data_IF_505713276722
#
_entry.id   IF_505713276722
#
_cell.length_a   1.000
_cell.length_b   1.000
_cell.length_c   1.000
_cell.angle_alpha   90.00
_cell.angle_beta   90.00
_cell.angle_gamma   90.00
#
_symmetry.space_group_name_H-M   'P 1'
#
loop_
_entity.id
_entity.type
_entity.pdbx_description
1 polymer ?
#
# COMPACT_ATOMS: atom_id res chain seq x y z
N UNK A 1 -17.14 -18.77 20.71
CA UNK A 1 -16.72 -17.76 20.06
C UNK A 1 -16.67 -16.42 20.86
N UNK A 2 -15.36 -15.88 20.59
CA UNK A 2 -15.00 -14.72 21.78
C UNK A 2 -15.50 -13.85 20.75
N UNK A 3 -16.29 -12.69 21.14
CA UNK A 3 -16.72 -11.80 20.78
C UNK A 3 -15.64 -10.99 19.66
N UNK A 4 -16.00 -10.75 18.33
CA UNK A 4 -15.21 -10.33 17.24
C UNK A 4 -14.23 -9.56 18.13
N UNK A 5 -12.61 -9.35 17.84
CA UNK A 5 -11.78 -8.22 17.29
C UNK A 5 -12.58 -7.25 17.37
N UNK A 6 -12.12 -6.11 17.69
CA UNK A 6 -12.99 -4.48 17.64
C UNK A 6 -12.70 -4.24 16.02
N UNK A 7 -13.10 -3.56 15.33
CA UNK A 7 -12.90 -3.30 13.93
C UNK A 7 -11.62 -2.24 14.23
N UNK A 8 -10.72 -2.53 13.25
CA UNK A 8 -9.44 -1.37 13.37
C UNK A 8 -8.49 -1.98 12.29
N UNK A 9 -7.33 -1.41 12.48
CA UNK A 9 -5.78 -1.68 12.07
C UNK A 9 -4.99 -2.39 12.89
N UNK A 10 -4.29 -3.40 11.38
CA UNK A 10 -2.95 -3.63 12.19
C UNK A 10 -1.63 -3.57 12.00
N UNK A 11 -0.47 -2.96 12.02
CA UNK A 11 0.67 -2.25 11.28
C UNK A 11 1.65 -4.34 11.02
N UNK A 12 1.77 -4.77 9.85
CA UNK A 12 2.63 -5.83 10.06
C UNK A 12 3.99 -5.44 9.11
N UNK A 13 5.14 -6.16 9.49
CA UNK A 13 6.41 -6.01 8.77
C UNK A 13 6.51 -6.88 7.97
N UNK A 14 6.08 -7.36 6.74
CA UNK A 14 5.76 -8.35 6.15
C UNK A 14 7.23 -8.89 5.73
N UNK A 15 7.54 -10.02 5.84
CA UNK A 15 8.80 -10.78 5.32
C UNK A 15 8.90 -10.99 4.08
N UNK A 16 9.86 -11.49 3.47
CA UNK A 16 10.06 -12.21 1.84
C UNK A 16 10.02 -13.57 1.80
N UNK A 17 9.44 -13.83 0.64
CA UNK A 17 9.08 -15.05 -0.29
C UNK A 17 7.75 -15.17 0.20
N UNK A 18 6.41 -14.60 0.58
CA UNK A 18 5.67 -14.77 1.28
C UNK A 18 4.10 -13.75 0.57
N UNK A 19 3.27 -13.98 -0.18
CA UNK A 19 2.24 -13.34 -0.36
C UNK A 19 1.57 -12.29 0.74
N UNK A 20 1.17 -11.26 0.41
CA UNK A 20 0.10 -10.30 1.12
C UNK A 20 -0.51 -11.34 2.20
N UNK A 21 -1.76 -11.87 1.11
CA UNK A 21 -2.08 -13.02 1.36
C UNK A 21 -1.91 -14.01 2.81
N UNK A 22 -1.11 -14.49 2.34
CA UNK A 22 -0.47 -15.42 3.27
C UNK A 22 0.04 -15.01 3.85
N UNK A 23 0.49 -13.19 4.83
CA UNK A 23 1.24 -12.80 6.10
C UNK A 23 -0.29 -12.44 6.73
N UNK A 24 -1.23 -12.32 5.92
CA UNK A 24 -2.29 -11.58 7.07
C UNK A 24 -3.11 -13.18 7.16
N UNK A 25 -3.07 -14.09 6.88
CA UNK A 25 -3.70 -15.46 7.31
C UNK A 25 -3.37 -16.36 8.25
N UNK A 26 -1.88 -15.66 8.74
CA UNK A 26 -1.30 -15.89 9.93
C UNK A 26 -2.24 -14.78 11.33
N UNK A 27 -3.10 -14.04 11.22
CA UNK A 27 -3.35 -13.42 11.97
C UNK A 27 -5.11 -13.68 12.58
N UNK A 28 -4.99 -14.53 11.96
CA UNK A 28 -6.77 -15.29 11.46
C UNK A 28 -6.74 -15.74 13.00
N UNK A 29 -5.80 -16.22 13.56
CA UNK A 29 -6.19 -17.17 15.03
C UNK A 29 -6.62 -15.67 16.18
N UNK A 30 -5.77 -14.52 15.95
CA UNK A 30 -5.54 -13.34 16.57
C UNK A 30 -7.12 -12.37 16.38
N UNK A 31 -7.50 -11.82 15.13
CA UNK A 31 -8.35 -11.59 14.79
C UNK A 31 -9.28 -11.70 13.96
N UNK A 32 -9.71 -12.94 13.78
CA UNK A 32 -10.57 -13.61 13.28
C UNK A 32 -10.64 -13.66 11.65
N UNK A 33 -11.47 -14.64 10.81
CA UNK A 33 -11.43 -14.30 9.22
C UNK A 33 -11.58 -12.85 8.82
N UNK A 34 -12.25 -12.32 9.15
CA UNK A 34 -12.71 -10.74 8.39
C UNK A 34 -11.25 -9.64 8.27
N UNK A 35 -10.61 -10.28 7.68
CA UNK A 35 -9.48 -9.48 7.80
C UNK A 35 -9.10 -8.90 6.04
N UNK A 36 -8.67 -7.57 5.75
CA UNK A 36 -7.97 -7.22 4.52
C UNK A 36 -7.02 -6.12 4.91
N UNK A 37 -6.46 -6.22 3.52
CA UNK A 37 -5.19 -5.19 3.38
C UNK A 37 -5.40 -3.92 2.60
N UNK A 38 -4.84 -2.98 2.97
CA UNK A 38 -4.37 -1.63 2.00
C UNK A 38 -3.32 -1.84 1.31
N UNK A 39 -3.31 -2.14 -0.05
CA UNK A 39 -1.86 -1.96 -1.12
C UNK A 39 -1.31 -3.57 -0.75
N UNK A 40 -1.19 -4.22 -1.77
CA UNK A 40 -0.18 -5.59 -2.10
C UNK A 40 1.18 -5.27 -2.03
N UNK A 41 1.95 -5.86 -1.24
CA UNK A 41 2.79 -6.31 -1.60
C UNK A 41 3.31 -7.47 -2.13
N UNK A 42 4.75 -7.47 -3.26
CA UNK A 42 5.00 -8.53 -3.74
C UNK A 42 5.48 -9.51 -3.33
N UNK A 43 5.78 -10.54 -3.68
CA UNK A 43 6.00 -11.74 -2.61
C UNK A 43 7.50 -11.65 -1.71
N UNK A 44 8.71 -11.74 -3.40
CA UNK A 44 10.22 -11.00 -2.63
C UNK A 44 10.01 -9.45 -1.75
N UNK A 45 9.36 -8.39 -1.88
CA UNK A 45 9.26 -7.36 -1.43
C UNK A 45 9.20 -7.36 0.23
N UNK A 46 9.40 -6.55 1.41
CA UNK A 46 9.18 -6.67 2.73
C UNK A 46 8.57 -5.52 2.93
N UNK A 47 8.63 -5.41 4.20
CA UNK A 47 8.04 -4.05 4.80
C UNK A 47 6.58 -4.11 5.43
N UNK A 48 6.04 -2.52 5.37
CA UNK A 48 4.79 -2.49 5.53
C UNK A 48 3.91 -2.33 5.34
N UNK A 49 2.87 -3.70 5.83
CA UNK A 49 1.55 -4.00 5.53
C UNK A 49 0.27 -3.89 6.44
N UNK A 50 -0.71 -2.91 5.77
CA UNK A 50 -1.61 -2.14 6.46
C UNK A 50 -2.76 -3.36 6.71
N UNK A 51 -3.22 -3.94 7.57
CA UNK A 51 -4.27 -4.72 7.55
C UNK A 51 -5.31 -4.32 8.46
N UNK A 52 -6.46 -4.66 7.88
CA UNK A 52 -7.42 -4.09 8.43
C UNK A 52 -8.35 -5.11 8.87
N UNK A 53 -9.12 -4.98 10.18
CA UNK A 53 -10.14 -5.95 11.08
C UNK A 53 -11.29 -5.75 10.51
N UNK A 54 -12.15 -7.17 11.00
CA UNK A 54 -13.53 -6.96 11.26
C UNK A 54 -14.12 -6.05 9.82
N UNK A 55 -14.86 -4.80 10.16
CA UNK A 55 -15.80 -4.08 9.61
C UNK A 55 -14.83 -2.70 8.82
N UNK A 56 -13.60 -2.78 9.85
CA UNK A 56 -12.89 -1.74 9.43
C UNK A 56 -12.15 -2.37 7.83
N UNK A 57 -12.21 -3.29 7.13
CA UNK A 57 -12.10 -3.58 6.00
C UNK A 57 -13.01 -2.83 4.96
N UNK A 58 -13.99 -2.39 5.21
CA UNK A 58 -14.64 -1.60 4.24
C UNK A 58 -13.87 -0.09 4.12
N UNK A 59 -12.37 0.09 4.86
CA UNK A 59 -11.91 1.66 5.04
C UNK A 59 -10.75 1.29 3.88
N UNK A 60 -10.82 0.17 2.84
CA UNK A 60 -9.50 0.46 2.88
C UNK A 60 -9.24 1.19 1.45
N UNK A 61 -10.37 1.87 1.08
CA UNK A 61 -10.01 2.65 -0.20
C UNK A 61 -9.15 4.03 0.29
N UNK A 62 -9.41 4.01 1.67
CA UNK A 62 -9.14 5.75 1.93
C UNK A 62 -7.45 5.29 2.61
N UNK A 63 -6.94 4.11 2.96
CA UNK A 63 -5.25 3.97 2.31
C UNK A 63 -4.84 3.70 1.23
N UNK A 64 -5.81 3.02 0.55
CA UNK A 64 -4.68 2.79 -0.72
C UNK A 64 -4.26 3.65 -1.17
N UNK A 65 -4.88 4.78 -1.67
CA UNK A 65 -4.73 5.97 -2.34
C UNK A 65 -3.48 6.61 -1.36
N UNK A 66 -3.25 6.72 -0.41
CA UNK A 66 -2.07 7.17 0.65
C UNK A 66 -0.58 7.00 -0.23
N UNK A 67 0.57 7.60 -0.18
CA UNK A 67 1.62 8.31 -0.61
C UNK A 67 2.72 7.01 0.26
N UNK A 68 3.61 6.29 -0.72
CA UNK A 68 3.86 4.79 0.11
C UNK A 68 5.97 5.63 -0.35
N UNK A 69 6.38 5.43 0.76
CA UNK A 69 8.02 5.42 0.85
C UNK A 69 8.91 3.47 0.97
N UNK A 70 9.52 3.80 -0.52
CA UNK A 70 10.15 2.10 -0.20
C UNK A 70 11.78 2.79 -0.30
N UNK A 71 12.29 1.76 0.26
CA UNK A 71 13.83 1.28 -0.30
C UNK A 71 13.94 0.43 -1.08
N UNK A 72 14.95 0.82 -2.19
CA UNK A 72 15.24 -0.49 -2.74
C UNK A 72 16.52 -0.94 -3.59
N UNK A 73 16.73 -2.01 -4.15
CA UNK A 73 17.98 -2.34 -4.77
C UNK A 73 18.19 -2.73 -5.91
N UNK A 74 19.04 -1.88 -6.82
CA UNK A 74 18.43 -1.90 -8.23
C UNK A 74 19.90 -3.04 -8.49
N UNK A 75 19.85 -4.05 -9.47
CA UNK A 75 20.78 -4.51 -10.05
C UNK A 75 20.82 -3.94 -11.77
N UNK A 76 21.80 -3.16 -12.13
CA UNK A 76 22.38 -2.72 -13.71
C UNK A 76 22.71 -4.31 -14.18
N UNK A 77 22.71 -3.84 -15.98
CA UNK A 77 23.38 -4.63 -16.36
C UNK A 77 22.67 -6.30 -16.48
N UNK A 78 21.63 -6.31 -16.06
CA UNK A 78 20.71 -7.23 -16.45
C UNK A 78 19.36 -6.82 -16.23
N UNK A 79 18.11 -7.94 -17.27
CA UNK A 79 16.78 -8.08 -16.98
C UNK A 79 16.27 -8.92 -16.37
N UNK A 80 15.07 -8.79 -15.81
CA UNK A 80 14.63 -9.56 -15.77
C UNK A 80 12.99 -9.99 -15.97
N UNK A 81 12.24 -10.96 -16.46
CA UNK A 81 10.75 -11.04 -17.03
C UNK A 81 9.76 -10.83 -16.41
N UNK A 82 9.94 -10.32 -14.87
CA UNK A 82 9.06 -9.83 -13.99
C UNK A 82 9.39 -8.44 -13.11
N UNK A 83 10.95 -8.19 -13.71
CA UNK A 83 11.10 -7.04 -12.83
C UNK A 83 11.55 -7.23 -11.54
N UNK A 84 11.59 -8.30 -11.52
CA UNK A 84 12.21 -8.64 -9.90
C UNK A 84 12.97 -9.91 -9.69
N UNK A 85 13.42 -10.63 -8.70
CA UNK A 85 14.30 -11.65 -8.32
C UNK A 85 13.11 -13.06 -9.14
N UNK A 86 12.41 -12.97 -8.92
CA UNK A 86 11.12 -14.22 -9.39
C UNK A 86 11.31 -14.45 -10.48
N UNK A 87 11.62 -13.37 -11.73
CA UNK A 87 11.47 -13.84 -13.42
C UNK A 87 12.56 -14.68 -13.71
N UNK A 88 12.92 -15.01 -14.62
CA UNK A 88 14.26 -15.06 -15.46
C UNK A 88 15.27 -14.14 -15.74
N UNK A 89 16.24 -14.34 -15.61
CA UNK A 89 17.10 -12.94 -15.62
C UNK A 89 17.94 -13.07 -16.60
N UNK A 90 18.19 -12.03 -17.76
CA UNK A 90 18.63 -12.28 -18.42
C UNK A 90 20.33 -11.24 -18.48
N UNK A 91 21.19 -11.35 -18.26
CA UNK A 91 22.52 -10.44 -18.35
C UNK A 91 23.26 -9.74 -19.80
N UNK A 92 22.90 -9.01 -19.65
CA UNK A 92 24.12 -7.76 -21.00
C UNK A 92 25.39 -7.91 -20.51
N UNK A 93 25.81 -7.93 -19.56
CA UNK A 93 27.21 -7.68 -19.08
C UNK A 93 27.34 -6.03 -19.50
N UNK A 94 26.43 -5.08 -19.33
CA UNK A 94 26.56 -3.51 -20.07
C UNK A 94 26.81 -3.07 -18.26
N UNK A 95 27.68 -2.35 -18.49
CA UNK A 95 28.05 -1.41 -17.32
C UNK A 95 27.47 0.17 -17.02
N UNK A 96 27.07 0.67 -15.95
CA UNK A 96 27.34 1.94 -15.74
C UNK A 96 27.72 2.45 -15.05
N UNK A 97 28.15 3.93 -14.83
CA UNK A 97 28.38 4.64 -13.54
C UNK A 97 27.68 5.62 -12.32
N UNK A 98 27.69 5.61 -11.37
CA UNK A 98 26.87 6.62 -9.96
C UNK A 98 26.73 8.12 -10.95
N UNK A 99 27.04 8.67 -11.59
CA UNK A 99 26.96 9.64 -12.41
C UNK A 99 25.89 9.65 -13.33
N UNK A 100 25.86 9.07 -13.87
CA UNK A 100 25.03 8.60 -15.08
C UNK A 100 23.83 7.81 -14.41
N UNK A 101 23.73 7.15 -13.37
CA UNK A 101 22.63 6.63 -13.09
C UNK A 101 21.80 7.67 -11.95
N UNK A 102 22.79 8.76 -11.52
CA UNK A 102 21.86 10.13 -10.33
C UNK A 102 22.03 11.48 -11.81
N UNK A 103 22.27 10.96 -12.77
CA UNK A 103 21.96 11.76 -14.31
C UNK A 103 20.28 11.84 -14.65
N UNK A 104 19.97 10.60 -14.90
CA UNK A 104 18.34 9.92 -15.21
C UNK A 104 17.95 10.13 -13.74
N UNK A 105 17.42 10.05 -13.08
CA UNK A 105 16.98 10.18 -11.80
C UNK A 105 15.43 11.45 -11.82
N UNK A 106 16.35 12.17 -12.23
CA UNK A 106 15.45 13.38 -12.41
C UNK A 106 14.21 13.24 -13.66
N UNK A 107 14.25 12.14 -14.88
CA UNK A 107 13.32 12.11 -15.74
C UNK A 107 12.35 10.83 -15.17
N UNK A 108 12.41 10.55 -13.76
CA UNK A 108 11.77 9.45 -12.83
C UNK A 108 10.81 10.00 -12.56
N UNK A 109 11.12 11.15 -12.09
CA UNK A 109 10.62 12.24 -11.12
C UNK A 109 9.81 13.40 -11.46
N UNK A 110 8.51 13.56 -10.91
CA UNK A 110 7.19 14.32 -10.78
C UNK A 110 6.39 13.07 -11.41
N UNK A 111 5.39 14.26 -12.26
CA UNK A 111 4.05 13.34 -12.91
C UNK A 111 5.17 12.59 -14.12
N UNK A 112 4.89 11.24 -14.10
CA UNK A 112 5.20 10.47 -15.04
C UNK A 112 4.38 9.75 -15.83
N UNK A 113 4.17 9.06 -17.00
CA UNK A 113 4.24 8.40 -17.46
C UNK A 113 4.93 6.69 -17.45
N UNK A 114 3.90 5.97 -16.88
CA UNK A 114 4.31 4.19 -16.36
C UNK A 114 3.88 3.52 -17.34
N UNK A 115 4.36 2.79 -17.68
CA UNK A 115 3.65 1.10 -18.24
C UNK A 115 4.30 0.07 -17.08
N UNK A 116 3.08 -0.26 -16.28
CA UNK A 116 3.20 -1.42 -15.01
C UNK A 116 3.66 -2.61 -15.79
N UNK A 117 4.43 -3.51 -15.06
CA UNK A 117 4.76 -4.72 -14.91
C UNK A 117 3.99 -5.93 -15.61
N UNK A 118 3.60 -6.47 -16.56
CA UNK A 118 3.47 -7.48 -16.96
C UNK A 118 2.81 -8.57 -15.95
N UNK A 119 3.91 -8.77 -15.02
CA UNK A 119 3.01 -9.54 -13.83
C UNK A 119 2.56 -8.55 -12.72
N UNK A 120 1.25 -8.06 -12.54
CA UNK A 120 1.05 -7.34 -12.33
C UNK A 120 -0.66 -7.67 -11.68
N UNK A 121 -0.86 -6.91 -10.87
CA UNK A 121 -2.72 -7.44 -10.26
C UNK A 121 -3.61 -6.30 -11.05
N UNK A 122 -3.16 -5.63 -12.25
CA UNK A 122 -4.15 -5.07 -12.42
C UNK A 122 -5.03 -5.79 -13.75
N UNK A 123 -6.21 -5.46 -13.49
CA UNK A 123 -7.72 -6.27 -14.34
C UNK A 123 -7.35 -5.93 -15.92
N UNK A 124 -6.68 -6.82 -16.96
CA UNK A 124 -7.24 -6.01 -18.48
C UNK A 124 -7.95 -7.53 -18.77
N UNK A 125 -9.40 -7.26 -19.53
CA UNK A 125 -10.40 -7.42 -20.23
C UNK A 125 -10.75 -8.87 -19.01
N UNK A 126 -11.15 -7.95 -17.54
CA UNK A 126 -11.77 -8.37 -16.56
C UNK A 126 -11.20 -9.91 -16.38
N UNK A 127 -9.51 -10.19 -16.37
CA UNK A 127 -8.92 -11.07 -15.96
C UNK A 127 -7.49 -10.38 -14.96
N UNK A 128 -6.62 -10.96 -14.33
CA UNK A 128 -5.55 -10.12 -13.46
C UNK A 128 -4.53 -10.78 -14.26
N UNK A 129 -3.51 -9.38 -14.85
CA UNK A 129 -2.78 -9.33 -15.76
C UNK A 129 -1.66 -10.71 -15.65
N UNK A 130 -1.26 -10.71 -14.09
CA UNK A 130 -0.16 -11.70 -13.57
C UNK A 130 -0.90 -13.11 -14.09
N UNK A 131 -2.20 -13.32 -14.01
CA UNK A 131 -2.74 -15.01 -14.48
C UNK A 131 -2.15 -14.88 -15.92
N UNK A 132 -2.43 -14.30 -16.73
CA UNK A 132 -2.05 -14.39 -18.54
C UNK A 132 -0.63 -14.85 -18.45
N UNK A 133 -0.09 -13.58 -17.79
CA UNK A 133 1.53 -14.09 -17.85
C UNK A 133 2.00 -15.22 -17.56
N UNK A 134 1.57 -15.56 -16.35
CA UNK A 134 2.06 -16.81 -16.11
C UNK A 134 1.50 -18.31 -16.72
N UNK A 135 0.43 -17.95 -17.55
CA UNK A 135 0.27 -18.67 -18.74
C UNK A 135 0.97 -18.56 -19.71
N UNK A 136 2.04 -17.99 -19.72
CA UNK A 136 3.12 -17.73 -20.95
C UNK A 136 2.28 -16.60 -22.18
N UNK A 137 0.73 -15.77 -21.90
CA UNK A 137 0.45 -14.88 -22.55
C UNK A 137 1.57 -13.66 -22.68
N UNK A 138 1.54 -13.26 -24.35
CA UNK A 138 2.20 -11.53 -23.93
C UNK A 138 1.13 -10.37 -23.71
N UNK A 139 1.41 -9.84 -22.76
CA UNK A 139 0.21 -9.23 -21.84
C UNK A 139 0.87 -7.39 -21.98
N UNK A 140 0.15 -6.95 -22.78
CA UNK A 140 0.30 -5.55 -22.74
C UNK A 140 -0.13 -4.69 -21.56
N UNK A 141 0.24 -3.96 -20.81
CA UNK A 141 -0.10 -2.99 -19.92
C UNK A 141 -0.74 -1.88 -20.57
N UNK A 142 -1.70 -1.07 -20.00
CA UNK A 142 -1.66 0.27 -20.48
C UNK A 142 -0.75 1.16 -19.70
N UNK A 143 -0.28 2.24 -20.32
CA UNK A 143 0.39 3.15 -19.94
C UNK A 143 -0.62 3.61 -18.91
N UNK A 144 -0.17 4.17 -17.67
CA UNK A 144 -0.73 5.11 -16.81
C UNK A 144 0.46 6.38 -16.03
N UNK A 145 -0.18 7.69 -15.83
CA UNK A 145 0.15 8.52 -15.20
C UNK A 145 0.22 8.09 -13.90
N UNK A 146 1.35 8.41 -13.39
CA UNK A 146 1.54 8.16 -11.72
C UNK A 146 2.43 9.57 -11.34
N UNK A 147 2.75 9.78 -9.92
CA UNK A 147 3.53 10.88 -9.21
C UNK A 147 4.32 9.91 -8.09
N UNK A 148 5.57 10.41 -8.87
CA UNK A 148 6.52 10.10 -8.30
C UNK A 148 7.37 11.46 -7.10
N UNK A 149 7.27 11.61 -5.79
CA UNK A 149 7.89 13.00 -5.12
C UNK A 149 9.48 13.03 -4.86
N UNK A 150 9.67 11.99 -5.21
CA UNK A 150 11.36 12.06 -5.17
C UNK A 150 11.79 10.48 -5.20
N UNK A 151 12.69 10.34 -5.84
CA UNK A 151 13.66 9.25 -6.24
C UNK A 151 15.30 9.52 -5.90
N UNK A 152 15.75 9.36 -4.95
CA UNK A 152 17.10 9.28 -4.58
C UNK A 152 18.22 8.11 -4.78
N UNK A 153 19.13 8.07 -5.03
CA UNK A 153 20.16 7.52 -4.99
C UNK A 153 20.70 7.65 -3.43
N UNK A 154 21.01 6.71 -2.86
CA UNK A 154 21.93 6.43 -1.45
C UNK A 154 23.06 6.07 -1.90
N UNK A 155 23.42 4.78 -2.19
CA UNK A 155 24.46 4.35 -2.63
C UNK A 155 24.64 3.78 -3.96
N UNK A 156 25.70 3.27 -4.74
CA UNK A 156 26.18 2.83 -5.89
C UNK A 156 27.39 2.36 -5.96
N UNK A 157 27.23 0.79 -5.66
CA UNK A 157 28.35 0.04 -6.27
C UNK A 157 28.62 -0.63 -7.11
N UNK A 158 29.91 0.22 -7.94
CA UNK A 158 30.22 0.36 -9.28
C UNK A 158 31.04 -1.43 -9.48
N UNK A 159 31.33 -2.38 -8.57
CA UNK A 159 31.65 -3.56 -8.76
C UNK A 159 30.53 -4.37 -8.74
N UNK A 160 30.02 -4.00 -8.58
CA UNK A 160 28.88 -5.15 -8.26
C UNK A 160 27.60 -4.58 -9.27
N UNK A 161 27.58 -3.76 -9.78
CA UNK A 161 27.10 -2.71 -10.76
C UNK A 161 25.33 -2.49 -9.65
N UNK A 162 25.39 -2.25 -8.34
CA UNK A 162 23.77 -1.81 -7.82
C UNK A 162 24.07 -0.63 -7.34
N UNK A 163 22.82 -0.16 -7.29
CA UNK A 163 22.47 1.05 -6.52
C UNK A 163 21.25 0.96 -5.25
N UNK A 164 21.61 1.29 -4.23
CA UNK A 164 20.26 1.46 -3.28
C UNK A 164 20.28 2.66 -3.21
N UNK A 165 18.83 3.06 -3.52
CA UNK A 165 17.81 3.91 -3.73
C UNK A 165 16.46 4.36 -2.39
N UNK A 166 16.28 5.63 -2.33
CA UNK A 166 14.34 5.67 -1.81
C UNK A 166 14.25 6.58 -2.59
N UNK A 167 12.33 5.70 -2.35
CA UNK A 167 11.53 6.15 -3.40
C UNK A 167 10.43 6.41 -2.67
N UNK A 168 10.03 7.87 -2.85
CA UNK A 168 8.28 8.19 -2.34
C UNK A 168 7.52 8.70 -3.90
N UNK A 169 6.41 8.01 -3.23
CA UNK A 169 5.63 8.14 -4.79
C UNK A 169 4.02 7.65 -4.20
N UNK A 170 3.20 8.20 -5.36
CA UNK A 170 1.88 8.28 -5.06
C UNK A 170 1.51 6.97 -5.23
N UNK A 171 0.03 6.08 -5.24
CA UNK A 171 -0.34 5.41 -5.39
C UNK A 171 -0.68 4.97 -7.15
N UNK A 172 -0.53 3.81 -7.17
CA UNK A 172 -0.39 3.12 -8.31
C UNK A 172 1.09 3.08 -8.89
N UNK A 173 1.92 3.18 -8.39
CA UNK A 173 3.25 3.70 -8.89
C UNK A 173 3.45 2.11 -8.78
N UNK A 174 4.44 1.68 -9.72
CA UNK A 174 5.46 0.52 -9.74
C UNK A 174 7.08 1.09 -9.11
N UNK A 175 7.36 0.47 -8.50
CA UNK A 175 8.85 0.59 -8.23
C UNK A 175 9.99 -0.35 -9.09
N UNK A 176 9.33 -1.33 -9.36
CA UNK A 176 10.14 -2.52 -10.50
C UNK A 176 9.93 -1.88 -11.96
N UNK A 177 8.81 -1.27 -12.01
CA UNK A 177 8.70 -0.44 -13.49
C UNK A 177 9.79 1.02 -13.09
N UNK A 178 9.95 1.46 -12.61
CA UNK A 178 11.10 2.53 -11.82
C UNK A 178 12.61 1.90 -12.25
N UNK A 179 12.89 0.79 -11.63
CA UNK A 179 13.71 0.36 -12.08
C UNK A 179 14.30 0.13 -13.01
N UNK A 180 13.41 -0.72 -13.96
CA UNK A 180 13.18 -1.28 -15.98
C UNK A 180 14.07 0.14 -15.91
N UNK A 181 12.70 0.83 -16.08
CA UNK A 181 12.70 2.18 -16.68
C UNK A 181 14.38 3.28 -16.79
N UNK A 182 14.88 3.41 -15.52
CA UNK A 182 16.42 3.43 -14.88
C UNK A 182 17.22 2.97 -16.03
N UNK A 183 17.31 1.34 -15.40
CA UNK A 183 17.94 0.78 -16.79
C UNK A 183 18.13 1.19 -17.93
N UNK A 184 16.98 1.16 -18.56
CA UNK A 184 16.90 1.68 -19.99
C UNK A 184 17.09 3.34 -20.62
N UNK A 185 17.17 4.07 -19.79
CA UNK A 185 17.94 5.43 -19.87
C UNK A 185 19.33 5.56 -19.82
N UNK A 186 19.71 4.29 -18.93
CA UNK A 186 21.38 4.64 -18.78
C UNK A 186 21.83 3.32 -19.48
N UNK A 187 21.14 2.51 -20.94
CA UNK A 187 21.11 2.30 -21.95
C UNK A 187 21.35 0.66 -21.04
N UNK A 188 21.64 -0.14 -19.88
CA UNK A 188 22.35 -1.35 -19.14
C UNK A 188 21.16 -2.61 -19.36
N UNK A 189 19.87 -1.96 -19.04
CA UNK A 189 18.22 -2.53 -18.50
C UNK A 189 19.18 -2.81 -17.17
N UNK A 190 17.98 -3.03 -16.07
CA UNK A 190 18.22 -2.79 -14.84
C UNK A 190 16.82 -3.81 -14.10
N UNK A 191 16.55 -4.28 -12.91
CA UNK A 191 15.57 -4.62 -12.42
C UNK A 191 15.53 -4.86 -10.47
N UNK A 192 15.00 -4.70 -10.07
CA UNK A 192 14.91 -4.90 -8.33
C UNK A 192 15.23 -6.46 -8.34
N UNK A 193 16.38 -6.28 -6.96
CA UNK A 193 16.51 -6.94 -6.07
C UNK A 193 16.54 -7.24 -4.52
N UNK A 194 15.71 -6.23 -4.16
CA UNK A 194 15.21 -5.94 -2.78
C UNK A 194 14.20 -4.53 -2.97
N UNK A 195 12.97 -4.78 -2.50
CA UNK A 195 12.07 -3.75 -2.35
C UNK A 195 11.46 -4.08 -0.90
N UNK A 196 11.51 -2.70 0.04
CA UNK A 196 11.19 -2.68 1.24
C UNK A 196 9.98 -1.47 1.34
N UNK A 197 8.78 -1.68 1.87
CA UNK A 197 7.78 -0.42 2.37
C UNK A 197 8.39 -0.12 3.62
N UNK A 198 9.08 1.33 3.60
CA UNK A 198 9.36 1.96 4.87
C UNK A 198 7.93 2.73 5.42
N UNK A 199 7.13 3.07 4.36
CA UNK A 199 5.76 3.93 4.92
C UNK A 199 5.00 4.24 3.99
N UNK A 200 3.51 4.09 4.48
CA UNK A 200 2.29 4.40 3.70
C UNK A 200 1.39 5.31 4.61
N UNK A 201 1.33 6.06 3.99
CA UNK A 201 0.81 7.51 4.57
C UNK A 201 1.69 8.05 5.86
N UNK A 202 0.93 8.27 7.05
CA UNK A 202 1.13 8.57 8.00
C UNK A 202 2.27 7.35 9.11
N UNK A 203 1.80 6.02 8.24
CA UNK A 203 2.50 4.93 9.13
C UNK A 203 3.49 4.38 8.83
N UNK A 204 4.48 4.07 9.60
CA UNK A 204 6.03 3.88 9.62
C UNK A 204 5.65 2.06 9.94
N UNK A 205 6.90 1.65 9.24
CA UNK A 205 7.22 0.06 9.28
C UNK A 205 7.61 0.37 10.76
N UNK A 206 8.28 1.02 11.34
CA UNK A 206 9.10 1.25 12.71
C UNK A 206 7.74 0.30 13.45
N UNK A 207 6.64 1.08 13.50
CA UNK A 207 5.55 0.73 14.32
C UNK A 207 4.72 -0.72 14.01
N UNK A 208 5.68 -1.36 13.08
CA UNK A 208 4.77 -2.74 12.46
C UNK A 208 5.95 -3.74 13.28
N UNK A 209 4.77 -5.36 13.19
CA UNK A 209 5.64 -6.08 13.63
C UNK A 209 5.02 -6.97 12.57
N UNK A 210 6.85 -8.38 13.34
CA UNK A 210 6.51 -9.56 12.11
C UNK A 210 4.76 -10.28 12.02
N UNK A 211 4.35 -10.89 11.63
CA UNK A 211 2.94 -11.50 11.66
C UNK A 211 3.23 -12.55 12.71
N UNK A 212 4.38 -13.22 12.48
CA UNK A 212 4.49 -14.41 13.28
C UNK A 212 4.51 -14.16 14.77
N UNK A 213 5.44 -13.38 15.16
CA UNK A 213 4.90 -12.44 16.59
C UNK A 213 4.17 -12.00 16.93
N UNK A 214 2.99 -11.41 15.73
CA UNK A 214 1.79 -11.13 16.24
C UNK A 214 0.98 -12.34 16.64
N UNK A 215 0.86 -13.34 15.92
CA UNK A 215 0.23 -14.60 15.98
C UNK A 215 0.07 -15.80 17.58
N UNK A 216 1.60 -15.13 17.84
CA UNK A 216 2.18 -15.55 18.90
C UNK A 216 1.88 -14.94 20.44
N UNK A 217 2.21 -13.81 19.97
CA UNK A 217 1.64 -12.90 20.86
C UNK A 217 -0.15 -13.20 21.94
N UNK A 218 -0.58 -12.87 23.04
CA UNK A 218 -1.86 -12.51 23.46
C UNK A 218 -2.40 -11.29 23.27
N UNK A 219 -3.55 -11.61 22.85
CA UNK A 219 -4.22 -10.60 22.13
C UNK A 219 -4.31 -9.54 22.95
N UNK A 220 -3.90 -8.28 22.44
CA UNK A 220 -3.47 -6.96 23.02
C UNK A 220 -2.03 -6.24 23.52
N UNK A 221 -1.36 -7.49 23.10
CA UNK A 221 0.38 -6.68 23.32
C UNK A 221 0.77 -6.64 22.17
N UNK A 222 -0.28 -6.33 20.69
CA UNK A 222 0.36 -6.48 19.39
C UNK A 222 0.28 -4.72 18.76
N UNK A 223 0.40 -4.21 17.75
CA UNK A 223 0.67 -2.89 16.93
C UNK A 223 -0.96 -2.67 16.34
N UNK A 224 -2.03 -2.84 17.16
CA UNK A 224 -3.30 -2.71 16.71
C UNK A 224 -3.93 -1.06 16.98
N UNK A 225 -4.39 -0.55 16.02
CA UNK A 225 -4.30 0.58 16.28
C UNK A 225 -6.43 0.74 15.89
N UNK A 226 -7.40 1.90 16.62
CA UNK A 226 -8.60 1.91 16.29
C UNK A 226 -8.89 2.78 14.76
N UNK A 227 -10.20 1.94 14.34
CA UNK A 227 -10.50 2.18 13.08
C UNK A 227 -10.13 3.49 12.29
N UNK A 228 -10.48 4.99 13.72
CA UNK A 228 -10.51 5.80 13.16
C UNK A 228 -9.07 6.14 12.68
N UNK A 229 -8.00 5.92 13.12
CA UNK A 229 -6.28 5.71 12.67
C UNK A 229 -6.13 5.69 11.29
N UNK A 230 -6.97 4.81 10.66
CA UNK A 230 -7.13 4.48 9.52
C UNK A 230 -8.14 5.99 8.63
N UNK A 231 -8.33 6.38 9.25
CA UNK A 231 -9.09 7.76 8.37
C UNK A 231 -8.45 9.17 9.08
N UNK A 232 -7.34 9.08 9.92
CA UNK A 232 -7.29 10.40 10.37
C UNK A 232 -7.00 11.43 9.70
N UNK A 233 -6.82 11.43 8.26
CA UNK A 233 -6.56 12.84 7.33
C UNK A 233 -8.21 12.82 7.12
N UNK A 234 -9.65 12.60 7.44
CA UNK A 234 -10.70 13.00 7.48
C UNK A 234 -10.88 14.30 8.55
N UNK A 235 -11.90 15.19 8.05
CA UNK A 235 -12.73 15.58 8.68
C UNK A 235 -13.54 14.93 9.58
N UNK A 236 -13.55 15.22 11.36
CA UNK A 236 -13.76 14.66 12.37
C UNK A 236 -14.74 15.18 12.89
N UNK A 237 -15.89 14.76 13.32
CA UNK A 237 -17.08 15.18 14.28
C UNK A 237 -17.50 13.91 14.85
N UNK A 238 -17.38 14.72 16.47
CA UNK A 238 -18.01 13.95 17.77
C UNK A 238 -19.28 14.14 17.62
N UNK A 239 -20.07 12.68 17.80
CA UNK A 239 -21.41 12.80 17.78
C UNK A 239 -22.10 12.61 18.97
N UNK A 240 -23.36 13.54 19.54
CA UNK A 240 -24.03 12.87 20.25
C UNK A 240 -24.44 11.84 20.66
N UNK A 241 -24.98 11.02 22.03
CA UNK A 241 -25.64 10.07 21.96
C UNK A 241 -26.90 9.87 21.51
N UNK A 242 -27.79 10.22 20.70
CA UNK A 242 -28.69 10.49 20.02
C UNK A 242 -28.75 10.84 18.43
N UNK A 243 -27.39 11.45 17.96
CA UNK A 243 -26.74 11.44 16.91
C UNK A 243 -26.36 9.72 16.46
N UNK A 244 -25.74 9.35 17.41
CA UNK A 244 -25.14 7.93 17.26
C UNK A 244 -26.09 7.07 17.07
N UNK A 245 -26.74 6.74 17.56
CA UNK A 245 -28.29 6.37 17.50
C UNK A 245 -28.75 6.39 15.99
N UNK A 246 -29.00 7.74 15.40
CA UNK A 246 -29.61 7.94 14.13
C UNK A 246 -27.92 7.44 12.65
N UNK A 247 -27.16 7.43 13.32
CA UNK A 247 -25.98 7.36 12.30
C UNK A 247 -25.61 5.58 12.55
N UNK A 248 -25.89 5.34 13.54
CA UNK A 248 -25.72 3.78 13.44
C UNK A 248 -26.76 2.76 12.73
N UNK A 249 -27.59 3.46 12.51
CA UNK A 249 -28.58 3.27 11.76
C UNK A 249 -29.05 3.15 10.48
N UNK A 250 -27.33 4.30 10.17
CA UNK A 250 -27.61 4.75 8.39
C UNK A 250 -28.34 6.19 8.32
N UNK A 251 -28.93 6.34 9.00
CA UNK A 251 -29.54 8.40 9.23
C UNK A 251 -28.52 9.05 9.14
N UNK A 252 -29.40 10.23 8.69
CA UNK A 252 -28.67 11.44 8.06
C UNK A 252 -28.36 12.62 9.40
N UNK A 253 -27.25 13.02 9.54
CA UNK A 253 -27.51 14.22 10.68
C UNK A 253 -26.74 15.69 9.86
N UNK A 254 -27.20 16.77 10.50
CA UNK A 254 -26.58 18.17 10.40
C UNK A 254 -25.17 18.30 10.53
N UNK A 255 -24.31 18.62 9.72
CA UNK A 255 -22.83 19.16 10.04
C UNK A 255 -22.67 20.41 9.82
N UNK A 256 -21.75 20.87 9.85
CA UNK A 256 -21.11 22.29 9.46
C UNK A 256 -21.71 22.21 7.71
N UNK A 257 -22.52 23.57 7.25
CA UNK A 257 -22.38 23.87 5.87
C UNK A 257 -20.81 24.03 5.19
N UNK A 258 -20.09 23.98 5.46
CA UNK A 258 -18.56 24.50 5.06
C UNK A 258 -17.90 23.28 4.87
N UNK A 259 -18.42 22.21 5.60
CA UNK A 259 -17.53 20.82 5.07
C UNK A 259 -17.98 20.25 4.00
N UNK A 260 -17.11 19.62 3.20
CA UNK A 260 -16.80 19.01 2.05
C UNK A 260 -16.55 17.79 2.14
N UNK A 261 -16.63 16.62 1.16
CA UNK A 261 -16.24 15.49 0.42
C UNK A 261 -16.51 14.46 2.10
N UNK A 262 -15.60 13.45 2.18
CA UNK A 262 -16.08 12.56 3.50
C UNK A 262 -15.89 13.19 4.70
N UNK A 263 -16.41 12.54 6.01
CA UNK A 263 -16.10 13.34 7.12
C UNK A 263 -16.50 11.71 8.34
N UNK A 264 -15.37 12.13 8.94
CA UNK A 264 -15.06 11.02 9.93
C UNK A 264 -16.20 11.11 11.32
N UNK A 265 -16.84 10.32 11.44
CA UNK A 265 -18.00 10.37 12.27
C UNK A 265 -17.61 9.81 13.69
N UNK A 266 -17.27 9.82 15.01
CA UNK A 266 -16.72 9.56 15.92
C UNK A 266 -17.68 9.79 17.28
N UNK A 267 -17.61 8.17 18.68
CA UNK A 267 -18.65 8.67 19.50
C UNK A 267 -17.67 9.49 20.75
N UNK A 268 -18.19 9.70 21.79
CA UNK A 268 -17.02 10.18 23.10
C UNK A 268 -16.31 10.17 23.52
N UNK A 269 -15.90 8.34 22.94
CA UNK A 269 -14.58 7.50 23.14
C UNK A 269 -13.57 7.52 21.65
N UNK A 270 -14.01 8.27 21.13
CA UNK A 270 -13.57 8.80 19.65
C UNK A 270 -13.12 7.39 18.78
N UNK A 271 -14.16 6.46 19.27
CA UNK A 271 -13.99 4.90 18.18
C UNK A 271 -14.87 5.65 16.67
N UNK A 272 -14.55 5.11 15.89
CA UNK A 272 -15.24 5.59 14.35
C UNK A 272 -16.43 4.20 14.27
N UNK A 273 -17.51 5.05 14.41
CA UNK A 273 -18.93 4.69 14.41
C UNK A 273 -19.05 5.13 12.46
N UNK A 274 -19.24 5.65 11.88
CA UNK A 274 -19.16 5.98 10.40
C UNK A 274 -18.15 6.78 9.53
N UNK A 275 -17.99 6.59 8.36
CA UNK A 275 -17.81 7.76 7.17
C UNK A 275 -19.08 8.08 6.41
N UNK A 276 -19.10 9.21 6.46
CA UNK A 276 -20.45 9.90 5.82
C UNK A 276 -19.79 10.65 4.66
N UNK A 277 -20.60 10.92 3.92
CA UNK A 277 -20.27 11.78 2.69
C UNK A 277 -21.30 13.25 3.22
N UNK A 278 -20.59 14.77 2.84
CA UNK A 278 -21.67 15.75 2.67
C UNK A 278 -21.91 16.34 1.46
N UNK A 279 -23.28 17.20 2.10
CA UNK A 279 -24.10 17.41 1.37
C UNK A 279 -24.54 18.42 1.59
N UNK A 280 -24.42 19.71 1.29
CA UNK A 280 -25.46 20.99 1.64
C UNK A 280 -25.76 20.87 3.14
N UNK A 281 -24.67 20.66 4.13
CA UNK A 281 -24.81 20.64 5.50
C UNK A 281 -25.11 19.56 6.12
N UNK A 282 -25.58 18.55 5.30
CA UNK A 282 -25.77 16.94 5.64
C UNK A 282 -25.21 16.23 5.45
N UNK A 283 -24.73 15.14 6.83
CA UNK A 283 -23.93 14.18 6.26
C UNK A 283 -24.59 12.41 6.30
N UNK A 284 -24.32 11.89 5.56
CA UNK A 284 -25.06 10.77 5.00
C UNK A 284 -24.30 9.74 5.25
N UNK A 285 -24.43 8.91 6.04
CA UNK A 285 -23.13 7.49 6.78
C UNK A 285 -23.61 6.62 5.10
N UNK A 286 -21.85 6.43 4.16
CA UNK A 286 -22.31 6.04 3.85
C UNK A 286 -21.25 4.26 3.77
N UNK A 287 -20.69 4.13 5.37
CA UNK A 287 -19.73 3.14 5.79
C UNK A 287 -20.19 3.34 7.49
N UNK A 288 -20.58 2.49 8.08
CA UNK A 288 -21.44 2.21 9.32
C UNK A 288 -20.28 1.17 9.64
N UNK A 289 -19.44 1.13 10.72
CA UNK A 289 -18.53 0.65 11.76
C UNK A 289 -19.23 -0.11 12.73
N UNK A 290 -20.01 1.11 13.20
CA UNK A 290 -20.53 -0.06 14.35
C UNK A 290 -22.22 0.34 14.57
N UNK A 291 -23.10 -0.82 14.17
CA UNK A 291 -24.22 0.05 14.22
C UNK A 291 -25.03 -0.17 15.56
N UNK A 292 -26.10 0.43 15.67
CA UNK A 292 -26.56 1.15 16.60
C UNK A 292 -27.31 -0.28 17.56
#
# INVERSE_FOLDING_TARGET
MPEGFPAGLVLIDKPAGISSFSAISRLRSVYGKKLGHAGTLDPFATGLLLVLTGRATRLASYLVGADKTYDATIQFGSRSTTEDPEGEIETSGVTTTEEAVRDALPELTGEIDQVPPAASAIHIDGERAYRRFRRGETVTVPTRRVLVHSFTLIHFDSDSQQATVSVRCGSGTYVRSLARDLGDLVGTGAYLTQLRRTEVGAFSVTDAMPPDTIAAAAAGACAWFPASTAVGGLQQRQLTAEERIIVGHGGRIAVDSNWVDDVALLDDMGDLIAIAAVDDGVAAPKIVLVPA
#
